data_IF_760186607811
#
_entry.id   IF_760186607811
#
_cell.length_a   1.000
_cell.length_b   1.000
_cell.length_c   1.000
_cell.angle_alpha   90.00
_cell.angle_beta   90.00
_cell.angle_gamma   90.00
#
_symmetry.space_group_name_H-M   'P 1'
#
loop_
_entity.id
_entity.type
_entity.pdbx_description
1 polymer ?
#
# COMPACT_ATOMS: atom_id res chain seq x y z
N UNK A 1 -1.83 12.13 -5.22
CA UNK A 1 -3.03 12.29 -5.33
C UNK A 1 -3.70 13.11 -3.88
N UNK A 2 -4.32 14.35 -3.85
CA UNK A 2 -4.49 14.72 -2.50
C UNK A 2 -5.92 13.67 -1.98
N UNK A 3 -6.90 13.51 -3.20
CA UNK A 3 -7.82 13.13 -2.11
C UNK A 3 -8.35 11.54 -2.77
N UNK A 4 -7.54 10.86 -2.62
CA UNK A 4 -7.36 9.09 -3.25
C UNK A 4 -9.11 8.78 -3.03
N UNK A 5 -9.84 9.05 -1.93
CA UNK A 5 -11.11 7.98 -1.74
C UNK A 5 -12.12 8.07 -2.90
N UNK A 6 -12.16 9.09 -3.44
CA UNK A 6 -12.71 9.84 -4.80
C UNK A 6 -12.60 8.22 -5.28
N UNK A 7 -11.63 7.49 -5.46
CA UNK A 7 -11.28 6.10 -6.83
C UNK A 7 -11.86 4.92 -6.03
N UNK A 8 -12.37 4.96 -4.42
CA UNK A 8 -12.86 3.73 -3.85
C UNK A 8 -14.22 3.64 -4.27
N UNK A 9 -14.46 2.23 -3.82
CA UNK A 9 -15.68 1.31 -4.38
C UNK A 9 -16.14 1.22 -2.99
N UNK A 10 -17.85 1.51 -3.19
CA UNK A 10 -18.63 1.39 -2.34
C UNK A 10 -18.51 0.89 -0.87
N UNK A 11 -17.79 -0.67 -1.09
CA UNK A 11 -17.03 -1.78 0.09
C UNK A 11 -16.00 -0.97 0.97
N UNK A 12 -15.33 0.07 0.27
CA UNK A 12 -14.96 0.91 1.37
C UNK A 12 -15.26 2.16 1.97
N UNK A 13 -16.51 2.27 1.86
CA UNK A 13 -17.17 3.18 2.30
C UNK A 13 -16.64 3.61 3.67
N UNK A 14 -16.49 5.07 4.07
CA UNK A 14 -16.34 5.48 5.18
C UNK A 14 -17.07 5.58 6.29
N UNK A 15 -16.67 4.74 7.62
CA UNK A 15 -17.91 4.74 8.67
C UNK A 15 -17.22 5.25 9.40
N UNK A 16 -18.32 6.50 10.37
CA UNK A 16 -18.45 7.46 10.66
C UNK A 16 -18.78 7.03 11.88
N UNK A 17 -18.52 7.58 13.57
CA UNK A 17 -18.75 8.11 14.45
C UNK A 17 -19.79 9.21 14.73
N UNK A 18 -20.67 9.10 15.73
CA UNK A 18 -21.97 9.88 16.09
C UNK A 18 -21.26 11.59 15.74
N UNK A 19 -20.34 11.70 16.73
CA UNK A 19 -19.41 13.18 16.24
C UNK A 19 -18.98 13.31 15.40
N UNK A 20 -18.22 12.66 14.78
CA UNK A 20 -18.01 12.66 13.08
C UNK A 20 -18.96 12.96 12.03
N UNK A 21 -20.03 12.16 11.94
CA UNK A 21 -21.67 12.65 10.92
C UNK A 21 -21.97 13.99 11.62
N UNK A 22 -22.13 14.19 12.79
CA UNK A 22 -22.78 15.66 13.06
C UNK A 22 -21.33 16.49 12.54
N UNK A 23 -19.86 16.07 12.45
CA UNK A 23 -19.42 17.33 12.11
C UNK A 23 -19.67 17.60 10.59
N UNK A 24 -19.67 15.85 9.44
CA UNK A 24 -19.95 16.41 7.97
C UNK A 24 -20.90 16.80 7.46
N UNK A 25 -22.20 16.72 8.54
CA UNK A 25 -23.12 17.14 8.44
C UNK A 25 -23.17 18.68 8.60
N UNK A 26 -22.56 19.53 9.93
CA UNK A 26 -22.27 20.87 9.73
C UNK A 26 -21.73 21.59 8.58
N UNK A 27 -20.35 20.56 7.89
CA UNK A 27 -19.68 21.15 6.61
C UNK A 27 -20.85 21.28 5.76
N UNK A 28 -21.46 20.32 5.11
CA UNK A 28 -22.76 20.93 4.30
C UNK A 28 -23.75 21.37 4.01
N UNK A 29 -24.65 21.61 5.73
CA UNK A 29 -24.98 22.71 5.68
C UNK A 29 -24.31 23.99 5.73
N UNK A 30 -22.86 23.93 6.04
CA UNK A 30 -22.49 25.43 6.04
C UNK A 30 -22.04 25.74 4.61
N UNK A 31 -22.09 24.78 3.67
CA UNK A 31 -21.86 24.91 1.93
C UNK A 31 -23.24 25.56 1.90
N UNK A 32 -24.48 25.01 2.30
CA UNK A 32 -25.99 24.91 1.78
C UNK A 32 -26.02 26.55 2.19
N UNK A 33 -25.94 26.74 3.09
CA UNK A 33 -26.29 28.06 3.98
C UNK A 33 -25.82 29.29 3.05
N UNK A 34 -24.38 29.23 2.34
CA UNK A 34 -23.74 29.95 1.91
C UNK A 34 -24.08 29.66 -0.17
N UNK A 35 -24.34 29.16 -0.07
CA UNK A 35 -25.95 28.92 -1.40
C UNK A 35 -26.55 29.95 -1.42
N UNK A 36 -26.97 29.70 -0.23
CA UNK A 36 -28.32 30.64 -0.34
C UNK A 36 -28.60 31.69 0.17
N UNK A 37 -27.48 32.18 0.60
CA UNK A 37 -27.04 33.21 1.18
C UNK A 37 -26.94 34.88 0.38
N UNK A 38 -26.90 34.09 -1.45
CA UNK A 38 -27.13 35.54 -2.41
C UNK A 38 -25.66 35.56 -2.47
N UNK A 39 -25.96 34.74 -4.15
CA UNK A 39 -23.72 34.90 -4.44
C UNK A 39 -23.49 36.13 -4.95
N UNK A 40 -22.25 36.98 -4.50
CA UNK A 40 -21.40 38.01 -4.35
C UNK A 40 -20.24 37.11 -4.64
N UNK A 41 -19.20 38.71 -4.99
CA UNK A 41 -17.55 38.02 -5.70
C UNK A 41 -17.23 37.50 -4.60
N UNK A 42 -17.59 37.08 -3.79
CA UNK A 42 -16.78 36.15 -2.49
C UNK A 42 -17.22 34.70 -2.41
N UNK A 43 -18.09 34.71 -2.86
CA UNK A 43 -19.11 33.59 -2.66
C UNK A 43 -18.45 32.00 -2.96
N UNK A 44 -18.21 31.99 -4.36
CA UNK A 44 -17.22 31.16 -4.66
C UNK A 44 -16.13 30.72 -4.36
N UNK A 45 -14.74 31.76 -3.71
CA UNK A 45 -13.59 31.44 -2.32
C UNK A 45 -14.61 31.23 -2.06
N UNK A 46 -15.39 31.56 -1.10
CA UNK A 46 -15.70 30.73 0.64
C UNK A 46 -16.73 29.36 0.34
N UNK A 47 -17.30 29.23 -0.87
CA UNK A 47 -18.09 27.75 -0.59
C UNK A 47 -16.51 27.13 -1.47
N UNK A 48 -15.51 26.89 -2.29
CA UNK A 48 -14.23 26.48 -2.47
C UNK A 48 -13.62 25.92 -0.86
N UNK A 49 -13.47 27.04 -0.40
CA UNK A 49 -12.80 26.90 1.25
C UNK A 49 -13.77 25.88 1.89
N UNK A 50 -14.75 26.01 2.11
CA UNK A 50 -15.60 25.09 2.72
C UNK A 50 -16.12 23.76 2.27
N UNK A 51 -15.81 23.80 0.58
CA UNK A 51 -15.54 22.37 0.08
C UNK A 51 -14.33 21.46 0.58
N UNK A 52 -13.06 22.27 0.86
CA UNK A 52 -11.80 21.98 1.01
C UNK A 52 -12.03 21.05 2.56
N UNK A 53 -12.19 22.16 3.57
CA UNK A 53 -12.38 21.58 4.75
C UNK A 53 -13.47 20.13 5.08
N UNK A 54 -14.51 20.63 4.06
CA UNK A 54 -15.47 18.99 4.35
C UNK A 54 -14.35 17.89 3.86
N UNK A 55 -13.69 18.01 2.36
CA UNK A 55 -12.61 16.82 1.85
C UNK A 55 -11.48 16.53 3.20
N UNK A 56 -10.70 17.46 3.45
CA UNK A 56 -10.05 17.01 5.03
C UNK A 56 -10.23 17.03 6.10
N UNK A 57 -11.80 16.87 6.02
CA UNK A 57 -12.33 15.88 7.47
C UNK A 57 -12.64 14.58 6.90
N UNK A 58 -13.07 14.23 5.48
CA UNK A 58 -13.18 13.23 4.93
C UNK A 58 -11.60 12.32 4.82
N UNK A 59 -10.66 13.03 4.32
CA UNK A 59 -8.95 12.59 4.79
C UNK A 59 -8.98 12.12 6.35
N UNK A 60 -9.08 12.99 6.96
CA UNK A 60 -8.92 12.65 8.35
C UNK A 60 -9.52 11.13 8.98
N UNK A 61 -11.02 10.97 9.07
CA UNK A 61 -11.77 10.30 8.88
C UNK A 61 -11.31 9.01 8.48
N UNK A 62 -10.91 9.09 7.08
CA UNK A 62 -10.68 8.05 6.69
C UNK A 62 -8.97 7.21 6.82
N UNK A 63 -7.96 8.02 7.02
CA UNK A 63 -6.91 7.95 8.27
C UNK A 63 -7.29 7.18 9.70
N UNK A 64 -8.11 7.85 10.44
CA UNK A 64 -8.76 7.08 11.24
C UNK A 64 -9.00 5.36 11.36
N UNK A 65 -9.48 5.50 10.41
CA UNK A 65 -10.19 4.00 10.00
C UNK A 65 -9.54 2.97 9.54
N UNK A 66 -8.21 3.68 8.79
CA UNK A 66 -7.10 2.75 8.79
C UNK A 66 -6.26 2.13 10.36
N UNK A 67 -6.39 2.91 10.74
CA UNK A 67 -5.40 2.71 12.49
C UNK A 67 -6.67 1.95 13.24
N UNK A 68 -8.00 2.36 13.17
CA UNK A 68 -8.91 1.18 14.05
C UNK A 68 -9.51 0.21 13.86
N UNK A 69 -9.15 -0.16 12.68
CA UNK A 69 -9.26 -1.62 12.01
C UNK A 69 -8.21 -2.50 11.77
N UNK A 70 -7.42 -1.81 12.94
CA UNK A 70 -6.03 -2.93 12.80
C UNK A 70 -6.13 -4.49 13.05
N UNK A 71 -7.41 -5.22 13.51
CA UNK A 71 -7.66 -6.28 13.85
C UNK A 71 -8.24 -7.09 12.07
N UNK A 72 -8.95 -6.42 11.38
CA UNK A 72 -9.35 -6.73 10.26
C UNK A 72 -7.90 -5.85 9.32
N UNK A 73 -7.39 -5.21 9.76
CA UNK A 73 -6.20 -4.80 8.83
C UNK A 73 -4.68 -5.80 8.92
N UNK A 74 -4.42 -6.41 9.77
CA UNK A 74 -3.52 -7.33 10.01
C UNK A 74 -4.17 -8.78 9.57
N UNK A 75 -5.26 -8.88 9.08
CA UNK A 75 -5.67 -10.18 8.31
C UNK A 75 -5.51 -10.03 6.90
N UNK A 76 -5.68 -8.88 6.56
CA UNK A 76 -5.68 -8.18 5.52
C UNK A 76 -4.22 -8.63 4.94
N UNK A 77 -3.36 -7.72 5.63
CA UNK A 77 -1.74 -7.72 5.50
C UNK A 77 -1.20 -8.64 5.69
N UNK A 78 -1.82 -10.32 6.50
CA UNK A 78 -1.00 -11.48 6.30
C UNK A 78 -1.52 -12.11 4.80
N UNK A 79 -2.50 -11.66 4.19
CA UNK A 79 -2.91 -12.19 2.45
C UNK A 79 -1.79 -11.71 2.35
N UNK A 80 -1.83 -10.39 2.14
CA UNK A 80 -1.04 -9.59 1.33
C UNK A 80 0.46 -9.98 1.18
N UNK A 81 0.92 -10.45 2.33
CA UNK A 81 2.47 -11.30 2.44
C UNK A 81 2.00 -12.59 2.14
N UNK A 82 1.26 -13.36 1.92
CA UNK A 82 1.19 -14.63 1.13
C UNK A 82 1.46 -13.84 -0.28
N UNK A 83 0.24 -13.53 -0.54
CA UNK A 83 0.34 -13.44 -2.06
C UNK A 83 1.74 -12.92 -2.77
N UNK A 84 2.10 -11.35 -2.00
CA UNK A 84 3.75 -11.08 -2.06
C UNK A 84 4.96 -12.36 -2.25
N UNK A 85 5.05 -13.29 -1.13
CA UNK A 85 6.02 -14.55 -1.25
C UNK A 85 5.72 -15.16 -2.48
N UNK A 86 4.47 -15.42 -2.82
CA UNK A 86 4.42 -16.45 -4.43
C UNK A 86 4.53 -15.53 -5.30
N UNK A 87 4.30 -14.46 -5.31
CA UNK A 87 4.55 -13.47 -6.90
C UNK A 87 6.42 -13.65 -6.57
N UNK A 88 6.82 -13.07 -5.60
CA UNK A 88 8.20 -13.07 -5.42
C UNK A 88 9.06 -14.67 -5.95
N UNK A 89 8.22 -15.65 -5.75
CA UNK A 89 8.96 -16.97 -5.61
C UNK A 89 8.77 -17.71 -6.98
N UNK A 90 7.66 -16.75 -7.67
CA UNK A 90 7.11 -17.51 -9.60
C UNK A 90 8.10 -16.64 -10.33
N UNK A 91 9.31 -16.10 -10.11
CA UNK A 91 10.34 -15.57 -10.94
C UNK A 91 9.60 -14.56 -11.62
N UNK A 92 8.62 -14.00 -11.66
CA UNK A 92 7.81 -12.71 -12.54
C UNK A 92 8.31 -11.46 -11.80
N UNK A 93 8.72 -11.53 -10.99
CA UNK A 93 8.81 -10.16 -10.17
C UNK A 93 10.40 -9.63 -10.90
N UNK A 94 10.29 -8.28 -11.02
CA UNK A 94 11.49 -7.46 -12.00
C UNK A 94 11.24 -6.37 -11.42
N UNK A 95 12.32 -5.82 -10.92
CA UNK A 95 12.96 -4.51 -10.13
C UNK A 95 12.39 -3.51 -10.38
N UNK A 96 11.90 -3.38 -12.23
CA UNK A 96 11.23 -2.27 -12.90
C UNK A 96 10.09 -2.53 -13.62
N UNK A 97 9.16 -3.17 -12.71
CA UNK A 97 7.46 -2.94 -12.78
C UNK A 97 7.60 -2.35 -11.81
N UNK A 98 6.25 -1.40 -13.51
CA UNK A 98 5.85 -0.23 -13.01
C UNK A 98 4.37 -0.53 -11.52
N UNK A 99 3.83 0.38 -11.01
CA UNK A 99 3.37 0.33 -9.10
C UNK A 99 2.17 -0.30 -10.26
N UNK A 100 1.04 0.53 -11.25
CA UNK A 100 -0.44 0.23 -11.47
C UNK A 100 -0.51 -1.07 -11.96
N UNK A 101 0.12 -2.04 -12.72
CA UNK A 101 -0.32 -3.60 -13.01
C UNK A 101 0.38 -3.90 -11.59
N UNK A 102 1.29 -3.50 -10.65
CA UNK A 102 1.55 -4.55 -9.17
C UNK A 102 0.02 -4.33 -8.61
N UNK A 103 0.03 -3.15 -8.63
CA UNK A 103 -1.63 -2.56 -7.60
C UNK A 103 -2.36 -3.36 -7.87
N UNK A 104 -3.17 -3.45 -9.24
CA UNK A 104 -3.92 -4.39 -9.48
C UNK A 104 -4.06 -5.62 -9.38
N UNK A 105 -2.54 -6.20 -9.39
CA UNK A 105 -2.98 -7.74 -8.98
C UNK A 105 -2.72 -8.32 -7.79
N UNK A 106 -2.83 -6.98 -6.75
CA UNK A 106 -3.15 -7.19 -5.40
C UNK A 106 -4.08 -6.88 -4.53
N UNK A 107 -4.95 -5.90 -5.34
CA UNK A 107 -6.06 -5.50 -5.20
C UNK A 107 -7.16 -6.08 -5.57
N UNK A 108 -7.28 -6.69 -7.06
CA UNK A 108 -8.15 -7.49 -7.29
C UNK A 108 -8.77 -8.59 -6.58
N UNK A 109 -7.40 -9.41 -6.03
CA UNK A 109 -7.91 -10.78 -5.27
C UNK A 109 -8.52 -10.40 -3.51
N UNK A 110 -8.77 -9.03 -3.35
CA UNK A 110 -9.06 -9.08 -2.29
C UNK A 110 -10.29 -8.26 -2.21
N UNK A 111 -11.22 -7.91 -3.82
CA UNK A 111 -11.67 -7.16 -3.75
C UNK A 111 -12.25 -5.55 -3.64
N UNK A 112 -11.08 -5.16 -3.39
CA UNK A 112 -11.07 -3.71 -3.56
C UNK A 112 -10.14 -3.03 -4.57
N UNK A 113 -9.98 -1.63 -4.60
CA UNK A 113 -9.78 -0.61 -5.39
C UNK A 113 -8.24 -0.71 -5.57
N UNK A 114 -7.48 -0.16 -6.48
CA UNK A 114 -6.39 -0.36 -6.97
C UNK A 114 -5.42 0.93 -5.77
N UNK A 115 -6.54 2.24 -5.83
CA UNK A 115 -6.27 3.43 -4.71
C UNK A 115 -6.38 2.99 -3.46
N UNK A 116 -7.12 2.06 -2.54
CA UNK A 116 -7.06 1.88 -1.56
C UNK A 116 -6.06 1.00 -1.11
N UNK A 117 -6.21 -0.19 -1.87
CA UNK A 117 -4.80 -1.06 -1.47
C UNK A 117 -3.42 0.10 -1.32
N UNK A 118 -3.38 0.91 -2.45
CA UNK A 118 -2.19 1.44 -1.67
C UNK A 118 -2.16 2.47 -0.93
N UNK A 119 -3.04 3.30 -0.67
CA UNK A 119 -3.36 3.80 0.53
C UNK A 119 -3.11 2.86 1.73
N UNK A 120 -3.72 1.77 1.84
CA UNK A 120 -3.82 1.04 3.14
C UNK A 120 -2.21 0.16 3.46
N UNK A 121 -1.72 -0.17 2.07
CA UNK A 121 -0.37 -0.53 2.03
C UNK A 121 0.76 0.58 2.60
N UNK A 122 0.73 1.85 2.13
CA UNK A 122 1.39 3.12 2.55
C UNK A 122 1.19 3.23 4.31
N UNK A 123 -0.28 3.27 4.42
CA UNK A 123 -0.68 3.40 6.43
C UNK A 123 -0.24 2.34 6.99
N UNK A 124 -0.04 1.21 6.77
CA UNK A 124 0.45 -0.30 7.61
C UNK A 124 1.85 -0.58 7.36
N UNK A 125 2.59 -0.03 6.23
CA UNK A 125 4.08 -0.07 5.68
C UNK A 125 4.80 0.88 5.71
N UNK A 126 4.60 2.46 5.54
CA UNK A 126 4.95 3.72 5.38
C UNK A 126 5.73 3.48 4.10
N UNK A 127 5.40 2.19 2.92
CA UNK A 127 5.93 1.67 1.98
C UNK A 127 4.98 1.57 1.07
N UNK A 128 5.53 2.50 -0.64
CA UNK A 128 4.86 1.88 -1.79
C UNK A 128 4.81 0.32 -2.23
N UNK A 129 4.25 0.04 -3.28
CA UNK A 129 4.42 -1.27 -3.60
C UNK A 129 5.28 -2.11 -4.29
N UNK A 130 6.01 -1.18 -4.88
CA UNK A 130 7.16 -1.41 -5.33
C UNK A 130 8.75 -1.17 -4.26
N UNK A 131 8.42 -0.25 -3.33
CA UNK A 131 9.42 -0.34 -1.83
C UNK A 131 9.11 -1.68 -1.24
N UNK A 132 7.99 -2.09 -1.08
CA UNK A 132 7.66 -3.27 -0.27
C UNK A 132 8.15 -4.54 -0.90
N UNK A 133 7.50 -4.61 -2.02
CA UNK A 133 8.20 -5.73 -2.56
C UNK A 133 9.74 -6.24 -2.34
N UNK A 134 10.53 -5.07 -3.17
CA UNK A 134 11.72 -4.49 -3.33
C UNK A 134 12.15 -5.32 -1.61
N UNK A 135 11.87 -4.98 -0.43
CA UNK A 135 12.20 -5.14 0.94
C UNK A 135 12.16 -6.12 0.96
N UNK A 136 10.40 -6.86 0.73
CA UNK A 136 10.35 -8.43 1.11
C UNK A 136 11.05 -9.64 0.57
N UNK A 137 11.32 -9.02 -0.93
CA UNK A 137 12.61 -9.62 -2.16
C UNK A 137 13.28 -10.16 -1.19
N UNK A 138 14.30 -9.62 -0.24
CA UNK A 138 15.51 -9.54 0.21
C UNK A 138 15.02 -10.84 1.34
N UNK A 139 13.81 -10.25 2.29
CA UNK A 139 13.91 -11.45 3.23
C UNK A 139 13.22 -12.70 2.78
N UNK A 140 12.26 -12.92 1.07
CA UNK A 140 12.55 -14.08 1.09
C UNK A 140 13.49 -14.98 0.35
N UNK A 141 14.56 -14.55 -0.01
CA UNK A 141 15.97 -14.45 -0.42
C UNK A 141 16.30 -15.10 0.94
N UNK A 142 16.75 -14.45 1.95
CA UNK A 142 17.12 -14.69 3.45
C UNK A 142 16.26 -16.26 3.76
N UNK A 143 15.15 -16.29 3.83
CA UNK A 143 14.89 -17.49 4.04
C UNK A 143 15.24 -18.76 3.59
N UNK A 144 15.42 -18.67 1.75
CA UNK A 144 15.77 -19.66 1.02
C UNK A 144 17.12 -20.04 1.29
N UNK A 145 17.68 -19.09 1.35
CA UNK A 145 19.20 -19.30 1.81
C UNK A 145 19.66 -20.31 3.24
N UNK A 146 18.33 -19.97 4.23
CA UNK A 146 19.00 -20.48 5.47
C UNK A 146 17.80 -22.42 5.80
N UNK A 147 16.84 -22.14 4.60
CA UNK A 147 15.75 -23.00 4.94
C UNK A 147 16.35 -24.35 4.05
N UNK A 148 16.76 -23.62 2.85
CA UNK A 148 17.20 -24.82 1.38
C UNK A 148 18.49 -25.07 1.15
N UNK A 149 19.11 -25.13 2.31
CA UNK A 149 20.89 -25.60 2.34
C UNK A 149 21.27 -26.43 1.17
N UNK A 150 20.45 -27.31 0.90
CA UNK A 150 21.10 -28.59 0.05
C UNK A 150 20.98 -28.14 -1.69
N UNK A 151 20.52 -26.63 -1.77
CA UNK A 151 19.88 -26.11 -3.18
C UNK A 151 20.85 -25.29 -3.81
N UNK A 152 21.63 -25.26 -4.62
CA UNK A 152 22.25 -23.95 -5.37
C UNK A 152 22.02 -23.05 -5.59
N UNK A 153 23.00 -22.06 -5.27
CA UNK A 153 22.86 -20.54 -5.17
C UNK A 153 22.24 -19.90 -7.08
N UNK A 154 22.63 -20.61 -7.46
CA UNK A 154 22.01 -21.05 -8.76
C UNK A 154 20.29 -21.04 -8.85
N UNK A 155 19.67 -22.22 -8.62
CA UNK A 155 18.68 -22.10 -8.43
C UNK A 155 17.62 -21.70 -7.67
N UNK A 156 18.15 -20.86 -6.65
CA UNK A 156 17.67 -20.06 -5.55
C UNK A 156 17.63 -18.51 -6.58
N UNK A 157 18.54 -18.20 -7.05
CA UNK A 157 18.85 -16.70 -7.79
C UNK A 157 17.82 -17.05 -9.27
N UNK A 158 17.36 -17.99 -9.91
CA UNK A 158 16.50 -18.45 -10.97
C UNK A 158 15.01 -17.96 -10.33
N UNK A 159 14.57 -19.11 -9.12
CA UNK A 159 13.76 -18.73 -8.28
C UNK A 159 13.33 -17.19 -8.27
N UNK A 160 14.06 -16.21 -7.87
CA UNK A 160 13.69 -14.89 -7.52
C UNK A 160 13.79 -14.03 -8.49
N UNK A 161 13.92 -14.84 -9.77
CA UNK A 161 14.14 -13.62 -11.40
C UNK A 161 15.29 -13.32 -11.87
N UNK A 162 16.26 -13.58 -11.05
CA UNK A 162 17.95 -13.21 -11.47
C UNK A 162 18.28 -14.11 -12.51
N UNK A 163 18.47 -13.30 -13.73
CA UNK A 163 19.15 -14.01 -14.75
C UNK A 163 20.51 -14.56 -14.51
N UNK A 164 21.02 -14.63 -13.56
CA UNK A 164 22.60 -14.83 -13.10
C UNK A 164 23.04 -14.78 -11.95
N UNK A 165 23.40 -15.75 -11.40
CA UNK A 165 23.73 -15.72 -9.55
C UNK A 165 24.87 -14.71 -9.24
N UNK A 166 25.21 -14.12 -10.22
CA UNK A 166 26.35 -13.13 -9.97
C UNK A 166 25.39 -11.65 -9.71
N UNK A 167 24.59 -11.28 -10.49
CA UNK A 167 23.41 -10.78 -10.53
C UNK A 167 22.94 -10.62 -9.21
N UNK A 168 22.66 -11.81 -8.55
CA UNK A 168 21.76 -11.86 -7.20
C UNK A 168 22.85 -11.85 -6.42
N UNK A 169 23.74 -11.94 -6.56
CA UNK A 169 25.16 -12.29 -5.38
C UNK A 169 24.96 -10.87 -4.63
N UNK A 170 25.61 -9.67 -6.12
CA UNK A 170 25.77 -8.32 -6.39
C UNK A 170 24.96 -7.59 -5.73
N UNK A 171 23.30 -8.10 -6.25
CA UNK A 171 22.13 -7.09 -5.28
C UNK A 171 21.83 -7.43 -3.76
N UNK A 172 21.93 -9.01 -3.82
CA UNK A 172 21.68 -9.75 -1.98
C UNK A 172 23.11 -8.44 -1.42
N UNK A 173 24.25 -8.88 -1.42
CA UNK A 173 25.77 -8.12 -0.97
C UNK A 173 25.50 -6.64 -0.74
N UNK A 174 24.59 -5.84 -1.66
CA UNK A 174 24.62 -4.38 -1.48
C UNK A 174 23.55 -4.06 -0.60
N UNK A 175 22.39 -4.87 -0.69
CA UNK A 175 21.40 -5.15 0.43
C UNK A 175 21.83 -5.11 1.78
N UNK A 176 22.29 -6.20 2.11
CA UNK A 176 22.23 -7.45 3.23
C UNK A 176 23.90 -6.84 3.69
N UNK A 177 24.69 -6.58 3.18
CA UNK A 177 26.06 -6.48 3.71
C UNK A 177 27.21 -7.46 3.55
N UNK A 178 26.77 -8.82 3.59
CA UNK A 178 27.63 -9.75 3.36
C UNK A 178 26.93 -10.89 1.71
N UNK A 179 28.27 -11.55 1.38
CA UNK A 179 27.64 -12.43 0.45
C UNK A 179 26.51 -13.59 0.87
N UNK A 180 25.30 -14.00 -0.21
CA UNK A 180 24.50 -15.14 -0.34
C UNK A 180 25.14 -16.29 0.63
N UNK A 181 26.46 -16.66 0.02
CA UNK A 181 27.09 -18.09 0.58
C UNK A 181 27.99 -17.63 2.02
N UNK A 182 28.09 -16.78 2.20
CA UNK A 182 28.37 -15.91 3.83
C UNK A 182 27.64 -16.54 4.60
N UNK A 183 25.90 -15.78 4.54
CA UNK A 183 24.67 -15.92 4.97
C UNK A 183 24.08 -17.03 5.26
N UNK A 184 24.56 -17.60 4.43
CA UNK A 184 23.98 -19.65 4.79
C UNK A 184 24.87 -20.12 5.84
N UNK A 185 26.02 -19.64 5.42
CA UNK A 185 26.88 -20.24 6.03
C UNK A 185 27.79 -19.75 7.75
N UNK A 186 26.68 -18.70 8.34
CA UNK A 186 26.25 -18.08 9.19
C UNK A 186 25.34 -18.11 10.03
N UNK A 187 24.36 -18.51 9.27
CA UNK A 187 22.65 -19.09 10.14
C UNK A 187 22.33 -20.40 9.83
#
# INVERSE_FOLDING_TARGET
>A
KRYGFFEYNIKESLHLSLREKAAVEKCLNDIKDEMEWGLDDYSNMLIAQKIKIFFDYCCRYYERQHITRSCLNHCVMAKVERMADEYLLSGEYHFCTSSSPLLRRFAEPLGISDTFFEDFLCAETGKSIEQYLGSRHFEVAKRLLVSSRDESLCSIARKLGYSSTQCFAAAFTRVVGCSPSDYRNCC
#
